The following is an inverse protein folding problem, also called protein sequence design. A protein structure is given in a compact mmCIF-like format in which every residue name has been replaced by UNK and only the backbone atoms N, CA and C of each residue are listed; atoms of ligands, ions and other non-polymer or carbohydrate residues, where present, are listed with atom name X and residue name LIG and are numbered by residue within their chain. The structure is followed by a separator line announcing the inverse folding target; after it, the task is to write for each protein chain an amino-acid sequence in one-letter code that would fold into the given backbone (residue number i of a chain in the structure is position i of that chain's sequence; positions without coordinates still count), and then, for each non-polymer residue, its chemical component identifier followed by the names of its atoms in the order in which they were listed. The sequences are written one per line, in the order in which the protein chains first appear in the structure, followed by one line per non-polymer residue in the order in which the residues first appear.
data_IF_668066207646
#
_entry.id   IF_668066207646
#
_cell.length_a   1.000
_cell.length_b   1.000
_cell.length_c   1.000
_cell.angle_alpha   90.00
_cell.angle_beta   90.00
_cell.angle_gamma   90.00
#
_symmetry.space_group_name_H-M   'P 1'
#
loop_
_entity.id
_entity.type
_entity.pdbx_description
1 polymer ?
#
# COMPACT_ATOMS: atom_id res chain seq x y z
N UNK A 1 3.31 -14.16 11.84
CA UNK A 1 4.22 -13.49 10.39
C UNK A 1 2.86 -13.66 9.45
N UNK A 2 1.89 -12.48 9.27
CA UNK A 2 1.37 -12.75 8.12
C UNK A 2 1.87 -13.03 6.62
N UNK A 3 1.56 -14.21 6.07
CA UNK A 3 2.35 -14.28 4.88
C UNK A 3 2.09 -13.22 4.02
N UNK A 4 2.60 -12.29 3.10
CA UNK A 4 2.44 -11.53 1.72
C UNK A 4 2.62 -12.73 0.59
N UNK A 5 1.58 -12.14 -0.46
CA UNK A 5 0.64 -13.01 -1.21
C UNK A 5 1.35 -12.57 -2.62
N UNK A 6 1.12 -12.83 -3.60
CA UNK A 6 1.06 -12.54 -5.14
C UNK A 6 -0.32 -12.60 -5.08
N UNK A 7 -0.99 -12.11 -6.14
CA UNK A 7 -2.10 -11.97 -6.80
C UNK A 7 -3.14 -10.77 -7.55
N UNK A 8 -4.04 -11.29 -8.36
CA UNK A 8 -4.49 -10.72 -9.43
C UNK A 8 -6.08 -10.34 -8.84
N UNK A 9 -6.17 -8.83 -9.04
CA UNK A 9 -7.46 -8.31 -8.66
C UNK A 9 -7.87 -6.91 -9.91
N UNK A 10 -9.43 -7.58 -9.83
CA UNK A 10 -9.91 -6.24 -10.70
C UNK A 10 -10.26 -5.39 -10.21
N UNK A 11 -9.92 -4.43 -10.11
CA UNK A 11 -10.41 -2.97 -10.09
C UNK A 11 -11.60 -2.33 -10.49
N UNK A 12 -12.28 -1.56 -9.92
CA UNK A 12 -13.42 -0.81 -10.11
C UNK A 12 -13.65 -0.10 -11.72
N UNK A 13 -12.35 0.15 -11.93
CA UNK A 13 -12.00 0.73 -13.23
C UNK A 13 -12.30 -0.10 -14.56
N UNK A 14 -12.17 -1.76 -13.69
CA UNK A 14 -12.18 -2.94 -14.82
C UNK A 14 -10.86 -3.21 -15.13
N UNK A 15 -9.76 -2.94 -14.71
CA UNK A 15 -8.14 -3.15 -15.08
C UNK A 15 -7.84 -4.12 -13.98
N UNK A 16 -7.05 -4.98 -14.56
CA UNK A 16 -6.65 -5.66 -13.63
C UNK A 16 -5.03 -5.50 -12.74
N UNK A 17 -4.95 -5.66 -11.79
CA UNK A 17 -3.65 -5.39 -11.05
C UNK A 17 -3.37 -6.72 -10.45
N UNK A 18 -1.63 -6.65 -11.30
CA UNK A 18 -0.99 -8.03 -10.02
C UNK A 18 -0.46 -6.94 -8.83
N UNK A 19 -0.77 -7.35 -7.47
CA UNK A 19 -0.50 -6.88 -6.76
C UNK A 19 0.20 -7.70 -5.48
N UNK A 20 0.81 -7.23 -4.59
CA UNK A 20 1.28 -7.94 -3.41
C UNK A 20 0.21 -7.58 -2.02
N UNK A 21 -0.49 -8.49 -1.64
CA UNK A 21 -1.37 -8.46 -0.26
C UNK A 21 -0.94 -8.78 0.79
N UNK A 22 -1.39 -8.45 2.05
CA UNK A 22 -1.77 -9.42 3.09
C UNK A 22 -2.70 -9.70 3.81
N UNK A 23 -2.93 -10.10 4.47
CA UNK A 23 -4.86 -10.94 4.57
C UNK A 23 -4.36 -11.23 6.56
N UNK A 24 -4.93 -10.36 7.15
CA UNK A 24 -5.00 -10.26 8.89
C UNK A 24 -6.01 -11.39 9.24
N UNK A 25 -6.58 -12.08 8.48
CA UNK A 25 -7.46 -12.99 9.04
C UNK A 25 -8.99 -12.14 9.06
N UNK A 26 -8.79 -10.78 8.54
CA UNK A 26 -10.67 -9.86 8.89
C UNK A 26 -10.28 -9.27 7.93
N UNK A 27 -9.16 -8.43 7.47
CA UNK A 27 -8.90 -8.07 5.64
C UNK A 27 -8.15 -7.97 5.00
N UNK A 28 -8.09 -7.35 3.65
CA UNK A 28 -7.19 -7.88 2.52
C UNK A 28 -6.74 -6.20 2.88
N UNK A 29 -5.18 -6.22 2.81
CA UNK A 29 -4.45 -5.24 2.61
C UNK A 29 -3.48 -5.33 1.43
N UNK A 30 -3.78 -4.09 0.84
CA UNK A 30 -2.44 -3.64 -0.71
C UNK A 30 -1.13 -3.47 -0.47
N UNK A 31 -0.45 -4.70 -0.05
CA UNK A 31 1.08 -4.08 0.21
C UNK A 31 2.03 -3.80 -0.71
N UNK A 32 2.72 -2.37 -0.19
CA UNK A 32 3.69 -1.89 -1.05
C UNK A 32 5.32 -1.65 0.04
N UNK A 33 6.01 -1.89 -0.86
CA UNK A 33 7.48 -2.09 -0.43
C UNK A 33 8.18 -0.77 -0.82
N UNK A 34 8.28 0.07 -0.51
CA UNK A 34 9.20 0.98 -1.08
C UNK A 34 10.58 1.15 -0.41
N UNK A 35 11.37 2.07 -1.14
CA UNK A 35 13.25 2.53 -1.28
C UNK A 35 13.27 3.60 -1.34
N UNK A 36 13.25 4.63 -0.84
CA UNK A 36 13.84 6.01 -1.13
C UNK A 36 12.50 6.54 -1.66
N UNK A 37 11.03 6.38 -0.99
CA UNK A 37 9.95 6.69 -1.45
C UNK A 37 9.99 8.43 -2.03
N UNK A 38 9.57 8.19 -3.28
CA UNK A 38 8.84 9.53 -3.76
C UNK A 38 7.35 10.06 -3.63
N UNK A 39 6.90 10.87 -4.43
CA UNK A 39 5.87 11.48 -4.56
C UNK A 39 4.89 10.30 -5.15
N UNK A 40 5.01 10.22 -6.38
CA UNK A 40 4.48 9.24 -7.13
C UNK A 40 4.23 8.03 -7.08
N UNK A 41 5.49 6.96 -6.18
CA UNK A 41 5.12 6.11 -5.50
C UNK A 41 3.87 6.05 -4.63
N UNK A 42 3.75 7.45 -4.05
CA UNK A 42 2.03 7.67 -2.80
C UNK A 42 0.84 7.51 -3.66
N UNK A 43 1.59 8.41 -4.74
CA UNK A 43 0.05 8.73 -5.35
C UNK A 43 -0.60 7.51 -6.43
N UNK A 44 0.53 6.26 -6.56
CA UNK A 44 0.41 5.39 -7.15
C UNK A 44 -0.19 4.07 -6.39
N UNK A 45 0.41 4.40 -4.97
CA UNK A 45 -0.48 3.41 -3.85
C UNK A 45 -1.57 3.58 -3.60
N UNK A 46 -2.25 4.66 -3.73
CA UNK A 46 -3.40 5.38 -3.35
C UNK A 46 -4.37 4.96 -4.44
N UNK A 47 -4.12 5.25 -5.59
CA UNK A 47 -5.14 5.16 -6.62
C UNK A 47 -4.99 3.94 -7.03
N UNK A 48 -4.30 2.79 -6.65
CA UNK A 48 -4.75 1.36 -7.00
C UNK A 48 -5.02 0.68 -6.13
N UNK A 49 -5.24 0.94 -4.55
CA UNK A 49 -5.65 0.43 -3.13
C UNK A 49 -7.32 0.98 -3.48
N UNK A 50 -7.49 2.38 -3.95
CA UNK A 50 -8.86 2.72 -4.33
C UNK A 50 -9.93 2.28 -5.14
N UNK A 51 -9.07 1.64 -6.28
CA UNK A 51 -9.60 0.69 -7.53
C UNK A 51 -9.44 -0.15 -7.15
N UNK A 52 -8.87 -0.96 -6.13
CA UNK A 52 -9.43 -2.54 -5.85
C UNK A 52 -9.96 -2.03 -4.49
N UNK A 53 -10.63 -1.02 -3.61
CA UNK A 53 -10.82 -1.16 -2.39
C UNK A 53 -10.35 -1.87 -1.37
N UNK A 54 -9.08 -2.07 -1.37
CA UNK A 54 -8.64 -2.11 -0.37
C UNK A 54 -7.27 -1.33 0.68
N UNK A 55 -7.63 -1.28 1.60
CA UNK A 55 -6.35 -0.64 2.48
C UNK A 55 -5.31 -0.77 1.77
N UNK A 56 -4.15 0.70 2.00
CA UNK A 56 -2.68 0.48 1.91
C UNK A 56 -2.65 0.03 3.36
N UNK A 57 -0.78 -0.84 3.20
CA UNK A 57 -0.20 -1.62 3.86
C UNK A 57 0.91 -0.87 3.33
N UNK A 58 1.80 0.56 3.55
CA UNK A 58 3.22 0.61 3.35
C UNK A 58 4.37 0.58 4.09
N UNK A 59 5.41 -0.49 3.41
CA UNK A 59 6.28 -0.70 4.12
C UNK A 59 7.68 0.17 3.93
N UNK A 60 8.04 1.17 4.39
CA UNK A 60 9.19 1.86 4.08
C UNK A 60 10.40 1.58 4.43
N UNK A 61 11.20 1.00 3.72
CA UNK A 61 12.21 0.00 3.53
C UNK A 61 13.75 0.72 3.66
N UNK A 62 13.55 1.83 3.10
CA UNK A 62 15.30 2.72 3.28
C UNK A 62 14.61 4.39 2.71
N UNK A 63 15.18 5.49 3.03
CA UNK A 63 14.88 6.93 3.16
C UNK A 63 13.72 7.26 4.00
N UNK A 64 13.12 8.95 3.69
CA UNK A 64 12.60 9.46 4.56
C UNK A 64 11.20 9.51 3.86
N UNK A 65 9.90 8.88 4.22
CA UNK A 65 8.33 9.48 3.91
C UNK A 65 8.10 10.93 4.73
N UNK A 66 7.98 11.82 4.23
CA UNK A 66 6.98 13.31 4.97
C UNK A 66 5.80 12.60 5.59
N UNK A 67 5.37 13.52 6.66
CA UNK A 67 4.54 13.11 7.55
C UNK A 67 3.00 13.50 6.92
N UNK A 68 3.38 14.56 5.90
CA UNK A 68 2.06 14.60 4.80
C UNK A 68 1.69 13.67 4.13
N UNK A 69 2.62 12.80 3.62
CA UNK A 69 2.19 11.61 2.64
C UNK A 69 1.66 10.79 3.46
N UNK A 70 2.17 10.67 4.99
CA UNK A 70 1.44 9.38 5.84
C UNK A 70 0.32 9.58 6.24
N UNK A 71 -0.23 11.01 6.09
CA UNK A 71 -1.80 11.54 6.30
C UNK A 71 -2.52 10.96 5.16
N UNK A 72 -2.14 11.58 3.96
CA UNK A 72 -2.71 11.02 2.85
C UNK A 72 -3.11 9.66 2.53
N UNK A 73 -1.77 8.38 2.97
CA UNK A 73 -2.21 7.14 3.14
C UNK A 73 -3.34 6.69 4.27
N UNK A 74 -2.88 7.65 5.69
CA UNK A 74 -4.14 7.13 6.71
C UNK A 74 -5.27 7.74 6.20
N UNK A 75 -5.74 8.76 5.62
CA UNK A 75 -7.08 9.28 5.09
C UNK A 75 -7.73 8.19 4.87
N UNK A 76 -7.09 7.46 3.54
CA UNK A 76 -7.62 6.52 2.95
C UNK A 76 -7.56 5.29 3.65
N UNK A 77 -7.48 4.83 4.81
CA UNK A 77 -7.62 3.81 5.90
C UNK A 77 -6.11 3.13 6.13
N UNK A 78 -5.14 3.81 5.28
CA UNK A 78 -3.75 2.87 4.74
C UNK A 78 -3.03 2.86 6.38
N UNK A 79 -1.98 2.03 6.50
CA UNK A 79 -0.73 2.09 7.39
C UNK A 79 0.45 2.29 6.58
N UNK A 80 1.53 2.39 7.58
CA UNK A 80 2.58 2.98 7.01
C UNK A 80 3.73 2.37 8.03
N UNK A 81 4.44 1.55 8.09
CA UNK A 81 5.61 1.02 8.99
C UNK A 81 7.12 1.82 8.61
N UNK A 82 7.75 2.08 9.37
CA UNK A 82 9.18 2.90 8.79
C UNK A 82 9.82 2.13 9.91
N UNK A 83 10.73 1.48 8.79
CA UNK A 83 11.80 0.48 9.72
C UNK A 83 12.94 1.74 9.43
N UNK A 84 13.25 2.07 10.93
CA UNK A 84 14.28 2.69 11.25
C UNK A 84 15.03 1.60 11.72
N UNK A 85 16.32 1.09 10.97
CA UNK A 85 17.47 0.46 11.49
C UNK A 85 17.91 1.94 11.78
#
# INVERSE_FOLDING_TARGET
MEKIKVGKFRGISGIEHEIMYVNDGKETYLYVELKNPNIEDIVKTIAVALDLKLKPYVVVRSGSIPDEWVKEISKVGGKVIRNME
#
